data_IF_833578177102
#
_entry.id   IF_833578177102
#
_cell.length_a   1.000
_cell.length_b   1.000
_cell.length_c   1.000
_cell.angle_alpha   90.00
_cell.angle_beta   90.00
_cell.angle_gamma   90.00
#
_symmetry.space_group_name_H-M   'P 1'
#
loop_
_entity.id
_entity.type
_entity.pdbx_description
1 polymer ?
#
# COMPACT_ATOMS: atom_id res chain seq x y z
N UNK A 1 -21.69 -9.75 -10.50
CA UNK A 1 -21.96 -8.90 -9.97
C UNK A 1 -21.14 -8.70 -8.79
N UNK A 2 -20.25 -8.51 -8.86
CA UNK A 2 -19.59 -8.52 -7.51
C UNK A 2 -19.32 -6.72 -7.27
N UNK A 3 -20.34 -6.27 -6.56
CA UNK A 3 -20.29 -4.72 -5.98
C UNK A 3 -19.09 -4.53 -4.77
N UNK A 4 -17.91 -4.54 -4.65
CA UNK A 4 -17.28 -3.88 -3.73
C UNK A 4 -17.43 -3.10 -2.67
N UNK A 5 -17.43 -3.31 -1.71
CA UNK A 5 -17.72 -2.63 -0.18
C UNK A 5 -16.73 -1.43 0.26
N UNK A 6 -16.27 -0.61 -0.25
CA UNK A 6 -15.98 0.55 0.74
C UNK A 6 -16.27 0.99 1.91
N UNK A 7 -15.70 0.86 3.48
CA UNK A 7 -16.64 1.46 4.04
C UNK A 7 -15.61 2.40 4.83
N UNK A 8 -15.83 3.68 5.02
CA UNK A 8 -15.57 4.45 6.31
C UNK A 8 -15.47 4.96 7.46
N UNK A 9 -14.98 5.24 8.52
CA UNK A 9 -15.84 5.43 9.54
C UNK A 9 -15.29 7.19 9.82
N UNK A 10 -16.67 7.94 10.03
CA UNK A 10 -16.84 8.78 10.14
C UNK A 10 -17.61 9.63 10.55
N UNK A 11 -16.67 9.83 12.60
CA UNK A 11 -16.98 10.25 13.60
C UNK A 11 -17.39 9.48 14.39
N UNK A 12 -17.22 7.76 14.04
CA UNK A 12 -17.54 7.11 15.19
C UNK A 12 -18.59 5.83 13.78
N UNK A 13 -18.89 6.61 13.04
CA UNK A 13 -20.38 5.83 12.33
C UNK A 13 -19.94 5.32 10.82
N UNK A 14 -19.67 4.42 10.96
CA UNK A 14 -19.27 3.65 9.74
C UNK A 14 -20.12 3.16 8.79
N UNK A 15 -19.51 4.30 7.44
CA UNK A 15 -20.64 4.28 6.46
C UNK A 15 -20.05 3.79 5.18
N UNK A 16 -20.77 2.72 4.81
CA UNK A 16 -20.72 1.46 3.98
C UNK A 16 -21.24 2.12 2.51
N UNK A 17 -20.36 2.20 1.53
CA UNK A 17 -20.84 2.62 -0.12
C UNK A 17 -20.50 1.75 -1.17
N UNK A 18 -21.31 1.06 -1.87
CA UNK A 18 -21.34 0.41 -2.79
C UNK A 18 -20.38 0.55 -3.96
N UNK A 19 -19.15 0.33 -4.54
CA UNK A 19 -18.57 1.10 -5.91
C UNK A 19 -17.71 -0.15 -6.66
N UNK A 20 -17.87 -0.32 -7.85
CA UNK A 20 -17.11 -0.85 -9.01
C UNK A 20 -15.80 -0.95 -8.80
N UNK A 21 -15.12 -1.62 -9.41
CA UNK A 21 -13.58 -1.79 -9.33
C UNK A 21 -13.24 -0.79 -10.43
N UNK A 22 -12.46 -0.27 -9.75
CA UNK A 22 -11.72 0.81 -10.59
C UNK A 22 -12.07 2.38 -10.49
N UNK A 23 -13.36 2.69 -9.55
CA UNK A 23 -13.49 4.31 -9.08
C UNK A 23 -13.26 4.74 -8.37
N UNK A 24 -13.08 6.03 -8.61
CA UNK A 24 -11.70 6.86 -7.37
C UNK A 24 -13.28 7.53 -6.23
N UNK A 25 -12.78 6.81 -4.90
CA UNK A 25 -13.47 7.59 -3.57
C UNK A 25 -12.57 8.61 -3.17
N UNK A 26 -13.06 9.68 -2.69
CA UNK A 26 -12.24 10.86 -2.03
C UNK A 26 -13.33 10.88 -0.37
N UNK A 27 -12.27 10.39 0.15
CA UNK A 27 -13.15 10.79 1.83
C UNK A 27 -12.42 11.74 2.73
N UNK A 28 -13.24 12.49 3.30
CA UNK A 28 -13.34 13.22 3.96
C UNK A 28 -13.21 13.29 5.81
N UNK A 29 -11.97 13.77 6.56
CA UNK A 29 -12.01 13.64 7.60
C UNK A 29 -13.52 14.44 8.17
N UNK A 30 -14.32 13.98 9.20
CA UNK A 30 -15.07 14.21 9.91
C UNK A 30 -14.71 15.42 10.87
N UNK A 31 -15.62 16.40 11.58
CA UNK A 31 -15.35 17.47 12.73
C UNK A 31 -14.21 16.83 13.87
N UNK A 32 -13.73 16.45 14.37
CA UNK A 32 -12.98 15.65 15.23
C UNK A 32 -13.38 16.42 16.57
N UNK A 33 -13.76 15.35 17.51
CA UNK A 33 -14.74 15.24 18.95
C UNK A 33 -13.77 16.18 19.54
N UNK A 34 -14.59 16.77 20.68
CA UNK A 34 -13.94 18.03 21.53
C UNK A 34 -12.74 16.99 22.50
N UNK A 35 -11.17 18.27 22.21
CA UNK A 35 -10.34 18.16 22.49
C UNK A 35 -9.50 17.01 21.82
N UNK A 36 -9.52 16.49 20.52
CA UNK A 36 -9.26 16.03 19.54
C UNK A 36 -8.93 16.51 18.36
N UNK A 37 -7.58 16.29 17.59
CA UNK A 37 -7.93 16.35 15.98
C UNK A 37 -7.44 15.15 15.32
N UNK A 38 -7.63 15.61 13.98
CA UNK A 38 -7.38 14.65 13.17
C UNK A 38 -6.17 13.93 13.04
N UNK A 39 -5.47 12.97 12.92
CA UNK A 39 -4.13 12.37 12.83
C UNK A 39 -3.92 11.88 11.52
N UNK A 40 -4.68 10.72 10.95
CA UNK A 40 -4.16 10.01 9.69
C UNK A 40 -5.54 9.57 9.32
N UNK A 41 -5.29 8.90 8.10
CA UNK A 41 -6.26 7.48 7.62
C UNK A 41 -5.64 6.36 7.56
N UNK A 42 -6.09 5.12 8.32
CA UNK A 42 -5.92 4.24 7.95
C UNK A 42 -6.60 2.78 6.84
N UNK A 43 -5.66 1.64 6.62
CA UNK A 43 -6.14 0.65 6.23
C UNK A 43 -5.40 -0.68 6.77
N UNK A 44 -6.17 -1.31 6.96
CA UNK A 44 -5.79 -2.38 8.00
C UNK A 44 -4.68 -2.25 8.99
N UNK A 45 -5.36 -1.06 9.75
CA UNK A 45 -4.26 -0.58 10.84
C UNK A 45 -3.15 0.31 10.82
N UNK A 46 -2.94 0.23 9.52
CA UNK A 46 -1.34 0.84 8.69
C UNK A 46 -1.82 2.04 8.29
N UNK A 47 -1.20 3.21 8.64
CA UNK A 47 -1.55 4.55 8.51
C UNK A 47 -0.94 4.76 6.99
N UNK A 48 -2.30 5.39 6.06
CA UNK A 48 -2.08 5.89 4.63
C UNK A 48 -1.69 7.24 4.13
N UNK A 49 -2.95 8.11 4.77
CA UNK A 49 -2.59 9.55 4.87
C UNK A 49 -2.79 10.25 5.54
N UNK A 50 -1.97 11.35 5.79
CA UNK A 50 -2.13 12.45 6.83
C UNK A 50 -2.69 13.87 6.73
N UNK A 51 -3.03 14.09 5.79
CA UNK A 51 -4.10 14.92 4.71
C UNK A 51 -6.02 14.35 5.46
N UNK A 52 -6.21 15.14 6.24
CA UNK A 52 -7.76 15.41 6.21
C UNK A 52 -8.81 14.73 4.89
N UNK A 53 -8.35 14.88 3.97
CA UNK A 53 -8.98 14.44 2.67
C UNK A 53 -7.91 13.50 2.11
N UNK A 54 -8.56 12.28 1.51
CA UNK A 54 -7.60 11.57 1.37
C UNK A 54 -8.72 10.85 -0.30
N UNK A 55 -7.69 10.35 -1.22
CA UNK A 55 -8.59 10.23 -2.83
C UNK A 55 -7.78 8.70 -2.80
N UNK A 56 -8.49 7.68 -3.46
CA UNK A 56 -8.06 6.23 -3.46
C UNK A 56 -9.14 5.93 -4.55
N UNK A 57 -8.27 4.54 -5.26
CA UNK A 57 -9.21 3.12 -6.65
C UNK A 57 -9.64 2.14 -6.02
N UNK A 58 -10.68 1.60 -5.64
CA UNK A 58 -11.28 0.74 -5.45
C UNK A 58 -10.73 -0.30 -6.50
N UNK A 59 -10.18 -1.03 -5.77
CA UNK A 59 -10.12 -2.24 -6.59
C UNK A 59 -10.30 -3.78 -5.71
N UNK A 60 -10.80 -3.77 -4.63
CA UNK A 60 -11.27 -4.86 -3.88
C UNK A 60 -12.46 -4.13 -2.77
N UNK A 61 -12.70 -4.60 -1.67
CA UNK A 61 -13.29 -4.03 -0.17
C UNK A 61 -11.89 -3.69 0.65
N UNK A 62 -12.54 -2.74 0.52
CA UNK A 62 -11.35 -1.59 1.81
C UNK A 62 -12.07 -1.48 2.73
N UNK A 63 -12.12 -1.55 3.92
CA UNK A 63 -11.81 -0.47 4.99
C UNK A 63 -10.82 0.34 5.14
N UNK A 64 -11.02 1.99 5.08
CA UNK A 64 -10.82 3.21 5.36
C UNK A 64 -11.25 3.77 6.79
N UNK A 65 -10.23 3.99 7.28
CA UNK A 65 -10.42 4.48 9.28
C UNK A 65 -9.60 5.59 9.15
N UNK A 66 -10.60 6.83 9.97
CA UNK A 66 -9.97 7.64 10.29
C UNK A 66 -9.49 7.92 11.71
N UNK A 67 -8.40 8.54 12.39
CA UNK A 67 -7.60 8.17 13.68
C UNK A 67 -7.53 9.37 13.95
N UNK A 68 -8.17 9.70 15.33
CA UNK A 68 -7.70 10.99 15.87
C UNK A 68 -7.23 11.08 16.90
N UNK A 69 -6.45 11.91 17.05
CA UNK A 69 -5.93 11.89 18.72
C UNK A 69 -5.94 13.05 19.76
N UNK A 70 -5.44 12.88 21.04
CA UNK A 70 -5.75 14.38 22.32
C UNK A 70 -4.80 15.58 21.22
N UNK A 71 -4.86 16.73 21.32
CA UNK A 71 -4.99 17.93 20.61
C UNK A 71 -3.62 18.45 21.04
N UNK A 72 -3.28 17.80 22.35
CA UNK A 72 -1.56 17.93 22.66
C UNK A 72 -0.76 16.91 22.63
N UNK A 73 -1.52 15.57 21.93
CA UNK A 73 -0.15 14.31 21.75
C UNK A 73 0.37 14.78 20.02
N UNK A 74 1.60 14.65 19.62
CA UNK A 74 2.34 14.69 18.72
C UNK A 74 1.75 13.86 17.99
N UNK A 75 1.84 13.85 16.60
CA UNK A 75 1.55 12.69 15.48
C UNK A 75 3.06 12.32 15.33
N UNK A 76 3.31 11.27 15.67
CA UNK A 76 4.11 10.44 14.81
C UNK A 76 3.74 9.67 13.42
N UNK A 77 4.49 10.64 12.27
CA UNK A 77 4.05 10.23 11.19
C UNK A 77 5.38 9.30 10.28
N UNK A 78 4.62 7.96 9.93
CA UNK A 78 5.72 6.91 9.72
C UNK A 78 5.15 7.01 7.93
N UNK A 79 6.39 6.41 7.11
CA UNK A 79 6.50 5.86 6.00
C UNK A 79 5.59 4.24 6.02
N UNK A 80 4.73 4.53 4.90
CA UNK A 80 3.89 3.14 4.94
C UNK A 80 3.66 2.73 3.46
N UNK A 81 3.90 1.40 3.51
CA UNK A 81 3.44 0.77 2.28
C UNK A 81 2.91 -0.56 2.01
N UNK A 82 1.51 -0.32 1.38
CA UNK A 82 0.64 -1.63 0.86
C UNK A 82 1.03 -2.00 -0.46
N UNK A 83 0.58 -3.26 -0.40
CA UNK A 83 0.29 -4.23 -1.50
C UNK A 83 -0.51 -4.70 -1.67
N UNK A 84 -1.24 -5.31 -3.16
CA UNK A 84 -2.17 -6.13 -4.09
C UNK A 84 -1.92 -6.44 -4.51
N UNK A 85 -2.15 -7.91 -4.93
CA UNK A 85 -1.84 -8.71 -5.94
C UNK A 85 -3.88 -8.85 -6.57
N UNK A 86 -3.69 -9.06 -7.54
CA UNK A 86 -5.07 -9.54 -8.13
C UNK A 86 -4.89 -9.83 -9.67
N UNK A 87 -6.09 -10.76 -10.29
CA UNK A 87 -5.76 -11.27 -12.09
C UNK A 87 -6.97 -11.02 -12.26
N UNK A 88 -6.82 -10.07 -13.67
CA UNK A 88 -7.96 -10.59 -14.76
C UNK A 88 -7.45 -10.49 -16.42
N UNK A 89 -8.30 -10.87 -17.14
CA UNK A 89 -7.77 -10.51 -18.34
C UNK A 89 -6.48 -11.44 -18.86
N UNK A 90 -5.99 -12.61 -17.94
CA UNK A 90 -4.59 -12.67 -18.66
C UNK A 90 -3.73 -12.00 -18.06
N UNK A 91 -3.57 -11.15 -16.96
CA UNK A 91 -3.00 -10.33 -16.23
C UNK A 91 -2.51 -10.39 -14.87
N UNK A 92 -1.48 -10.58 -14.35
CA UNK A 92 -1.53 -10.22 -13.05
C UNK A 92 -1.31 -8.98 -12.61
N UNK A 93 -1.91 -7.86 -11.89
CA UNK A 93 -1.42 -6.72 -11.70
C UNK A 93 -1.01 -6.60 -10.29
N UNK A 94 -0.25 -6.37 -10.00
CA UNK A 94 0.97 -5.72 -8.46
C UNK A 94 0.40 -4.39 -8.24
N UNK A 95 -0.12 -3.72 -7.35
CA UNK A 95 -0.17 -2.42 -6.86
C UNK A 95 0.34 -2.07 -5.55
N UNK A 96 1.17 -1.27 -5.80
CA UNK A 96 1.74 -0.70 -4.33
C UNK A 96 1.19 0.62 -4.22
N UNK A 97 1.14 0.91 -2.87
CA UNK A 97 0.28 2.31 -2.42
C UNK A 97 1.38 2.97 -1.43
N UNK A 98 1.76 3.80 -1.30
CA UNK A 98 2.91 4.23 -0.31
C UNK A 98 2.29 5.83 0.07
N UNK A 99 3.02 6.15 1.23
CA UNK A 99 2.58 7.42 2.09
C UNK A 99 4.09 7.25 2.36
N UNK A 100 4.89 9.05 2.33
CA UNK A 100 6.23 9.27 2.85
C UNK A 100 5.29 10.57 3.81
N UNK A 101 5.83 10.87 5.21
CA UNK A 101 5.29 12.34 5.39
C UNK A 101 6.08 13.60 4.68
N UNK A 102 5.63 14.12 4.32
CA UNK A 102 5.63 15.48 3.31
C UNK A 102 7.07 16.47 4.70
N UNK A 103 6.40 16.44 6.06
CA UNK A 103 6.92 17.83 7.05
C UNK A 103 8.36 16.88 7.59
N UNK A 104 8.63 15.49 7.18
CA UNK A 104 9.72 14.99 7.54
C UNK A 104 10.97 15.09 7.16
N UNK A 105 11.13 15.95 6.26
CA UNK A 105 12.15 16.74 5.38
C UNK A 105 12.93 15.27 4.70
N UNK A 106 12.15 14.59 4.26
CA UNK A 106 12.42 12.95 3.45
C UNK A 106 12.48 13.40 1.80
N UNK A 107 12.98 12.77 1.26
CA UNK A 107 13.01 13.01 -0.20
C UNK A 107 13.03 11.63 -0.91
N UNK A 108 11.55 11.38 -1.47
CA UNK A 108 11.43 10.23 -2.41
C UNK A 108 12.13 10.23 -3.24
N UNK A 109 12.87 8.97 -3.67
CA UNK A 109 13.74 8.25 -4.99
C UNK A 109 13.22 7.54 -5.52
N UNK A 110 12.22 6.27 -5.22
CA UNK A 110 11.94 5.47 -5.65
C UNK A 110 10.93 4.48 -5.15
N UNK A 111 9.93 4.01 -5.75
CA UNK A 111 8.55 2.93 -5.63
C UNK A 111 8.46 2.39 -6.70
N UNK A 112 8.22 0.99 -5.81
CA UNK A 112 7.54 -0.32 -6.91
C UNK A 112 7.05 -1.34 -5.82
N UNK A 113 7.20 -2.57 -6.75
CA UNK A 113 6.83 -3.84 -6.13
C UNK A 113 8.06 -4.95 -6.52
N UNK A 114 8.20 -5.61 -5.66
CA UNK A 114 9.04 -7.11 -6.12
C UNK A 114 8.34 -8.04 -5.76
N UNK A 115 8.27 -9.34 -7.08
CA UNK A 115 7.35 -10.31 -6.64
C UNK A 115 7.73 -11.53 -7.39
N UNK A 116 7.25 -12.42 -7.25
CA UNK A 116 7.58 -14.32 -7.50
C UNK A 116 6.54 -15.27 -7.70
N UNK A 117 6.72 -15.88 -8.62
CA UNK A 117 5.76 -17.29 -8.16
C UNK A 117 6.03 -17.99 -7.15
N UNK A 118 5.32 -19.12 -6.92
CA UNK A 118 5.31 -20.00 -5.84
C UNK A 118 6.40 -20.64 -5.81
N UNK A 119 6.77 -20.95 -6.93
CA UNK A 119 8.50 -21.60 -7.37
C UNK A 119 9.69 -20.93 -6.77
N UNK A 120 9.83 -20.00 -7.23
CA UNK A 120 10.55 -18.50 -6.03
C UNK A 120 10.15 -18.24 -5.12
N UNK A 121 9.54 -18.16 -4.44
CA UNK A 121 9.09 -18.16 -3.07
C UNK A 121 9.14 -19.28 -1.98
N UNK A 122 9.08 -20.44 -3.22
CA UNK A 122 9.60 -21.63 -1.86
C UNK A 122 10.80 -21.25 -2.14
N UNK A 123 12.19 -21.14 -3.06
CA UNK A 123 13.28 -20.89 -2.97
C UNK A 123 14.13 -20.28 -2.03
N UNK A 124 13.14 -18.64 -2.05
CA UNK A 124 13.13 -17.90 -0.44
C UNK A 124 13.08 -18.69 0.81
N UNK A 125 12.29 -18.99 0.81
CA UNK A 125 11.78 -19.66 2.11
C UNK A 125 12.72 -20.78 2.47
N UNK A 126 13.29 -21.65 1.42
CA UNK A 126 14.02 -22.83 1.88
C UNK A 126 15.16 -21.57 2.32
N UNK A 127 15.44 -20.77 2.28
CA UNK A 127 17.06 -19.86 2.61
C UNK A 127 16.60 -19.28 3.90
N UNK A 128 15.53 -18.91 4.10
CA UNK A 128 14.61 -18.77 5.15
C UNK A 128 15.04 -16.76 5.01
N UNK A 129 15.26 -16.48 3.29
CA UNK A 129 14.99 -14.77 3.12
C UNK A 129 13.80 -14.41 3.29
N UNK A 130 13.41 -12.93 3.03
CA UNK A 130 12.91 -12.09 2.61
C UNK A 130 12.79 -11.64 1.42
N UNK A 131 11.30 -11.48 0.77
CA UNK A 131 10.65 -11.00 -0.37
C UNK A 131 11.02 -9.78 -0.33
N UNK A 132 12.40 -9.25 -1.31
CA UNK A 132 12.87 -7.87 -1.03
C UNK A 132 13.72 -7.63 -2.39
N UNK A 133 14.04 -5.98 -2.60
CA UNK A 133 15.38 -5.66 -3.43
C UNK A 133 16.61 -6.66 -3.70
N UNK A 134 16.91 -7.18 -2.38
CA UNK A 134 18.36 -7.69 -2.41
C UNK A 134 18.20 -9.11 -2.20
N UNK A 135 17.07 -9.86 -2.60
CA UNK A 135 16.65 -11.02 -2.62
C UNK A 135 17.40 -11.64 -3.50
N UNK A 136 18.14 -12.76 -3.22
CA UNK A 136 19.25 -13.48 -4.04
C UNK A 136 18.65 -14.68 -4.73
N UNK A 137 18.03 -15.92 -3.72
CA UNK A 137 17.66 -16.74 -3.20
C UNK A 137 16.98 -17.70 -4.63
N UNK A 138 16.48 -16.56 -6.03
CA UNK A 138 15.54 -16.78 -7.28
C UNK A 138 15.84 -16.12 -8.11
N UNK A 139 16.26 -17.08 -9.18
CA UNK A 139 16.11 -16.20 -10.64
C UNK A 139 14.88 -15.80 -10.81
N UNK A 140 13.77 -15.99 -10.23
CA UNK A 140 12.35 -16.02 -10.44
C UNK A 140 11.74 -14.46 -10.11
N UNK A 141 12.49 -14.06 -9.52
CA UNK A 141 12.10 -12.70 -8.79
C UNK A 141 12.03 -11.76 -10.20
N UNK A 142 11.20 -10.60 -9.33
CA UNK A 142 10.82 -9.63 -10.51
C UNK A 142 10.93 -8.34 -10.07
N UNK A 143 11.36 -7.88 -10.19
CA UNK A 143 11.95 -5.90 -9.47
C UNK A 143 11.23 -4.92 -10.80
N UNK A 144 9.92 -4.40 -10.27
CA UNK A 144 9.52 -3.41 -10.95
C UNK A 144 9.56 -2.09 -10.04
N UNK A 145 10.04 -0.74 -10.49
CA UNK A 145 9.56 0.32 -10.06
C UNK A 145 10.03 1.38 -10.80
N UNK A 146 10.18 2.39 -10.06
CA UNK A 146 9.99 3.84 -11.00
C UNK A 146 10.61 4.89 -10.20
N UNK A 147 11.35 5.93 -10.32
CA UNK A 147 12.16 6.95 -10.15
C UNK A 147 11.08 8.36 -9.93
N UNK A 148 10.56 8.55 -8.91
CA UNK A 148 9.50 9.51 -8.31
C UNK A 148 9.89 10.15 -7.02
N UNK A 149 9.49 11.30 -7.09
CA UNK A 149 9.01 13.01 -6.07
C UNK A 149 8.22 12.60 -5.36
N UNK A 150 6.81 11.56 -5.46
CA UNK A 150 5.71 11.88 -5.17
C UNK A 150 5.85 11.43 -3.51
N UNK A 151 4.83 12.27 -2.65
CA UNK A 151 4.83 11.33 -1.08
C UNK A 151 3.80 10.79 -1.31
N UNK A 152 2.87 10.74 -1.91
CA UNK A 152 2.00 9.82 -1.67
C UNK A 152 1.19 9.50 -3.20
N UNK A 153 1.45 8.13 -3.70
CA UNK A 153 1.04 7.94 -4.82
C UNK A 153 0.39 6.05 -4.87
N UNK A 154 -0.01 5.93 -5.85
CA UNK A 154 0.16 4.00 -6.30
C UNK A 154 1.16 4.12 -7.68
N UNK A 155 1.82 2.88 -7.24
CA UNK A 155 2.45 1.75 -8.30
C UNK A 155 1.51 0.62 -8.93
N UNK A 156 1.63 0.25 -9.70
CA UNK A 156 0.91 -0.34 -10.60
C UNK A 156 1.74 -0.87 -11.73
N UNK A 157 2.07 -2.34 -11.95
CA UNK A 157 2.00 -3.01 -12.75
C UNK A 157 1.41 -4.33 -13.24
N UNK A 158 1.79 -4.72 -14.62
CA UNK A 158 0.82 -5.90 -15.20
C UNK A 158 1.72 -6.78 -15.41
N UNK A 159 1.54 -8.18 -15.38
CA UNK A 159 2.23 -9.29 -16.15
C UNK A 159 1.87 -10.31 -16.54
N UNK A 160 1.62 -10.33 -18.24
CA UNK A 160 0.46 -11.40 -19.05
C UNK A 160 1.26 -12.70 -18.70
N UNK A 161 0.33 -13.28 -17.87
CA UNK A 161 0.55 -14.46 -17.63
C UNK A 161 -0.85 -15.39 -17.62
N UNK A 162 -0.51 -17.34 -18.47
CA UNK A 162 -1.40 -17.94 -18.15
C UNK A 162 -1.02 -19.25 -17.31
N UNK A 163 -0.18 -18.98 -16.37
CA UNK A 163 0.39 -19.87 -15.69
C UNK A 163 -0.60 -19.73 -14.03
N UNK A 164 -1.07 -21.11 -14.09
CA UNK A 164 -2.35 -21.40 -12.89
C UNK A 164 -0.48 -21.51 -11.85
N UNK A 165 -0.70 -20.56 -11.15
CA UNK A 165 0.28 -20.60 -9.92
C UNK A 165 -0.15 -19.19 -9.07
N UNK A 166 0.74 -19.42 -7.48
CA UNK A 166 0.36 -18.12 -6.97
C UNK A 166 1.84 -17.62 -6.96
N UNK A 167 0.91 -16.12 -6.66
CA UNK A 167 1.75 -14.51 -7.05
C UNK A 167 2.07 -14.41 -5.63
N UNK A 168 3.32 -14.41 -4.95
CA UNK A 168 3.55 -13.35 -4.00
C UNK A 168 4.33 -12.08 -4.65
N UNK A 169 4.23 -10.76 -3.75
CA UNK A 169 4.11 -9.84 -3.98
C UNK A 169 4.74 -8.33 -2.69
N UNK A 170 5.38 -7.78 -2.40
CA UNK A 170 5.91 -6.83 -1.93
C UNK A 170 5.99 -5.35 -2.51
N UNK A 171 4.81 -4.22 -1.90
CA UNK A 171 5.25 -3.25 -2.46
C UNK A 171 6.30 -2.21 -1.99
N UNK A 172 7.38 -1.21 -2.49
CA UNK A 172 8.09 -0.72 -1.60
C UNK A 172 7.99 0.83 -1.90
N UNK A 173 8.59 1.71 -1.17
CA UNK A 173 9.47 2.92 -1.44
C UNK A 173 10.37 3.02 -0.74
N UNK A 174 11.68 3.78 -1.29
CA UNK A 174 12.74 4.27 -1.19
C UNK A 174 12.84 5.56 -0.97
N UNK A 175 13.30 6.03 0.03
CA UNK A 175 13.18 7.50 0.37
C UNK A 175 15.04 7.49 0.96
N UNK A 176 15.25 8.96 1.43
CA UNK A 176 16.56 9.39 1.67
C UNK A 176 15.96 10.24 2.85
N UNK A 177 16.96 10.28 4.26
CA UNK A 177 16.32 11.29 4.87
C UNK A 177 17.42 12.73 5.19
N UNK A 178 17.19 13.16 6.20
CA UNK A 178 18.05 14.57 6.26
C UNK A 178 19.19 14.20 6.31
N UNK A 179 19.98 13.35 7.02
CA UNK A 179 21.14 12.77 6.78
C UNK A 179 22.24 12.50 5.98
N UNK A 180 20.79 12.17 4.77
CA UNK A 180 21.46 11.67 3.39
C UNK A 180 21.00 10.11 2.98
N UNK A 181 20.88 9.72 4.24
CA UNK A 181 20.90 8.00 4.65
C UNK A 181 19.55 7.66 3.70
N UNK A 182 19.90 6.74 2.97
CA UNK A 182 18.62 5.88 1.84
C UNK A 182 18.02 4.81 2.87
N UNK A 183 16.77 4.94 3.35
CA UNK A 183 16.07 3.78 3.72
C UNK A 183 15.34 2.98 2.79
N UNK A 184 14.64 2.11 2.67
CA UNK A 184 13.58 1.24 2.01
C UNK A 184 12.84 0.47 2.92
N UNK A 185 10.87 1.21 2.55
CA UNK A 185 10.06 0.38 3.38
C UNK A 185 9.23 -0.48 2.36
N UNK A 186 8.55 -1.59 3.18
CA UNK A 186 8.29 -2.89 2.12
C UNK A 186 6.96 -2.78 2.74
N UNK A 187 5.87 -3.33 2.00
CA UNK A 187 4.67 -3.82 2.76
C UNK A 187 4.53 -5.31 3.06
N UNK A 188 3.33 -5.31 4.31
CA UNK A 188 3.02 -6.47 4.23
C UNK A 188 3.31 -7.61 3.16
N UNK A 189 3.15 -9.17 3.23
CA UNK A 189 3.28 -10.07 1.85
C UNK A 189 1.85 -10.19 1.29
N UNK A 190 1.54 -9.26 -0.41
CA UNK A 190 0.57 -9.62 -0.41
C UNK A 190 0.42 -11.24 -1.61
N UNK A 191 -0.27 -11.90 -1.93
CA UNK A 191 -0.75 -13.32 -2.82
C UNK A 191 -1.89 -13.23 -3.48
N UNK A 192 -2.03 -13.58 -4.09
CA UNK A 192 -3.27 -13.69 -5.30
C UNK A 192 -2.66 -15.75 -6.19
N UNK A 193 -3.90 -16.28 -6.29
CA UNK A 193 -3.82 -17.69 -6.82
C UNK A 193 -4.65 -17.92 -7.99
N UNK A 194 -3.99 -17.96 -9.01
CA UNK A 194 -4.63 -18.45 -10.41
C UNK A 194 -5.39 -19.55 -10.24
N UNK A 195 -5.93 -19.48 -10.60
CA UNK A 195 -6.93 -20.91 -10.80
C UNK A 195 -7.25 -21.36 -12.20
#
# INVERSE_FOLDING_TARGET
WSSDVCSSDLNGNTETKYCEVGDQVRVVAAQAPEGKKFSHWTVNEKPICYNESYTFTVYKDIAVTSVYVEEAEEIQKEVSVLCDVSYANGRVKFLSKYSVPTDADYKVIKAGVVATDSTGYAAIQEVQQELTLDTTATTRLKKYGVNTDLYLANFTQYLKTSRTTTWYARGYVTYQDNSGEQHTVYSDMAQYTIR
#
